data_IF_234948123528
#
_entry.id   IF_234948123528
#
_cell.length_a   1.000
_cell.length_b   1.000
_cell.length_c   1.000
_cell.angle_alpha   90.00
_cell.angle_beta   90.00
_cell.angle_gamma   90.00
#
_symmetry.space_group_name_H-M   'P 1'
#
loop_
_entity.id
_entity.type
_entity.pdbx_description
1 polymer ?
#
# COMPACT_ATOMS: atom_id res chain seq x y z
N UNK A 1 1.59 27.25 4.52
CA UNK A 1 1.69 26.19 3.81
C UNK A 1 1.77 25.20 4.84
N UNK A 2 1.34 24.47 5.72
CA UNK A 2 1.56 23.61 6.49
C UNK A 2 2.09 22.38 5.74
N UNK A 3 3.41 22.11 5.91
CA UNK A 3 3.98 20.36 5.42
C UNK A 3 3.79 19.39 6.97
N UNK A 4 2.88 18.72 6.99
CA UNK A 4 2.95 17.80 7.76
C UNK A 4 4.03 16.99 7.98
N UNK A 5 4.86 16.62 8.99
CA UNK A 5 5.55 15.56 9.12
C UNK A 5 5.05 14.10 8.65
N UNK A 6 5.50 14.08 7.25
CA UNK A 6 5.10 12.77 6.95
C UNK A 6 5.57 11.42 7.45
N UNK A 7 4.98 11.13 8.78
CA UNK A 7 4.86 9.59 9.54
C UNK A 7 6.00 8.56 9.33
N UNK A 8 7.30 8.85 9.09
CA UNK A 8 8.17 7.66 8.72
C UNK A 8 8.15 6.42 10.16
N UNK A 9 7.78 7.15 11.25
CA UNK A 9 7.97 6.76 12.78
C UNK A 9 6.91 5.13 12.57
N UNK A 10 5.90 5.69 12.29
CA UNK A 10 4.23 4.82 12.01
C UNK A 10 4.12 3.74 11.02
N UNK A 11 5.14 3.96 9.99
CA UNK A 11 5.27 2.96 9.07
C UNK A 11 6.06 1.74 8.58
N UNK A 12 7.24 1.68 9.60
CA UNK A 12 7.94 0.42 9.85
C UNK A 12 8.98 0.57 8.68
N UNK A 13 9.02 1.44 7.76
CA UNK A 13 10.19 1.89 7.07
C UNK A 13 11.04 2.58 6.74
N UNK A 14 12.31 2.72 5.83
CA UNK A 14 13.03 4.08 5.42
C UNK A 14 12.30 4.82 4.95
N UNK A 15 12.75 6.47 4.69
CA UNK A 15 12.46 7.75 3.43
C UNK A 15 12.48 6.73 2.34
N UNK A 16 13.83 6.36 2.04
CA UNK A 16 13.92 6.06 0.55
C UNK A 16 12.87 4.76 0.11
N UNK A 17 13.33 3.62 0.59
CA UNK A 17 11.35 2.74 0.54
C UNK A 17 10.43 3.43 0.48
N UNK A 18 9.69 4.54 1.55
CA UNK A 18 8.37 5.28 1.16
C UNK A 18 8.22 6.09 -0.50
N UNK A 19 9.50 6.47 -0.30
CA UNK A 19 9.62 7.31 -1.68
C UNK A 19 9.48 6.35 -3.16
N UNK A 20 10.39 5.30 -2.86
CA UNK A 20 10.25 4.46 -3.76
C UNK A 20 9.17 3.56 -4.32
N UNK A 21 8.22 3.86 -2.69
CA UNK A 21 6.44 3.00 -3.14
C UNK A 21 5.58 4.08 -3.68
N UNK A 22 6.00 5.53 -3.05
CA UNK A 22 5.55 6.48 -3.85
C UNK A 22 5.03 7.14 -5.20
N UNK A 23 6.53 7.03 -6.00
CA UNK A 23 6.70 6.87 -7.06
C UNK A 23 6.76 6.04 -7.99
N UNK A 24 5.83 4.32 -7.60
CA UNK A 24 5.98 3.73 -8.37
C UNK A 24 7.01 2.55 -8.40
N UNK A 25 8.17 2.86 -8.03
CA UNK A 25 9.62 1.79 -8.14
C UNK A 25 9.03 0.69 -7.47
N UNK A 26 8.60 0.84 -6.10
CA UNK A 26 8.52 -0.85 -5.54
C UNK A 26 7.01 -0.94 -5.66
N UNK A 27 6.50 -2.03 -4.87
CA UNK A 27 5.31 -2.60 -5.01
C UNK A 27 5.40 -3.45 -3.32
N UNK A 28 3.77 -2.83 -3.00
CA UNK A 28 3.82 -3.08 -1.80
C UNK A 28 3.20 -4.48 -1.08
N UNK A 29 3.86 -5.22 -0.55
CA UNK A 29 3.54 -6.69 -0.34
C UNK A 29 1.62 -6.55 0.44
N UNK A 30 0.98 -7.42 0.21
CA UNK A 30 -0.63 -7.26 1.03
C UNK A 30 -0.53 -7.59 2.44
N UNK A 31 0.52 -8.25 2.97
CA UNK A 31 0.97 -7.78 4.48
C UNK A 31 1.52 -6.45 4.97
N UNK A 32 2.18 -5.87 4.01
CA UNK A 32 2.59 -4.15 4.26
C UNK A 32 1.79 -3.76 3.94
N UNK A 33 0.56 -3.69 2.72
CA UNK A 33 -0.44 -3.08 2.85
C UNK A 33 -1.48 -3.21 3.96
N UNK A 34 -2.14 -4.01 4.27
CA UNK A 34 -2.96 -4.35 5.27
C UNK A 34 -2.08 -4.19 6.70
N UNK A 35 -0.43 -3.50 6.46
CA UNK A 35 -0.24 -2.55 8.22
C UNK A 35 -0.24 -1.16 7.92
N UNK A 36 -0.24 -0.85 6.70
CA UNK A 36 -0.15 0.62 6.43
C UNK A 36 -1.65 0.99 6.48
N UNK A 37 -2.55 0.49 6.48
CA UNK A 37 -3.94 0.59 6.18
C UNK A 37 -4.18 0.86 7.61
N UNK A 38 -3.71 -0.53 8.66
CA UNK A 38 -4.23 0.27 10.24
C UNK A 38 -3.54 1.46 10.63
N UNK A 39 -2.30 1.70 10.20
CA UNK A 39 -1.74 2.72 10.71
C UNK A 39 -2.18 4.79 10.36
N UNK A 40 -3.21 4.31 9.28
CA UNK A 40 -3.85 5.34 8.33
C UNK A 40 -5.49 5.42 9.00
N UNK A 41 -5.46 4.25 9.30
CA UNK A 41 -7.18 4.30 9.80
C UNK A 41 -8.24 3.93 8.75
N UNK A 42 -7.55 3.23 7.84
CA UNK A 42 -8.43 2.82 6.32
C UNK A 42 -8.57 1.09 7.14
N UNK A 43 -9.91 0.25 5.80
CA UNK A 43 -10.25 -1.02 6.22
C UNK A 43 -9.16 -1.58 4.97
N UNK A 44 -8.27 -2.68 5.65
CA UNK A 44 -7.01 -3.53 5.10
C UNK A 44 -7.36 -3.64 3.65
N UNK A 45 -8.71 -4.36 3.64
CA UNK A 45 -9.09 -4.75 2.13
C UNK A 45 -9.32 -3.60 1.21
N UNK A 46 -9.02 -2.56 1.43
CA UNK A 46 -8.83 -1.39 0.38
C UNK A 46 -7.58 -1.75 -0.10
N UNK A 47 -6.48 -1.02 0.85
CA UNK A 47 -5.19 -1.17 0.57
C UNK A 47 -4.46 -2.82 0.14
N UNK A 48 -5.30 -3.69 0.25
CA UNK A 48 -4.62 -4.92 0.06
C UNK A 48 -5.04 -5.34 -1.39
N UNK A 49 -6.29 -4.71 -1.61
CA UNK A 49 -6.80 -4.59 -2.97
C UNK A 49 -6.34 -4.00 -3.98
N UNK A 50 -5.43 -2.73 -3.68
CA UNK A 50 -4.72 -1.74 -4.58
C UNK A 50 -3.00 -2.38 -4.65
N UNK A 51 -2.20 -3.15 -3.35
CA UNK A 51 -1.34 -3.34 -3.58
C UNK A 51 -1.36 -4.82 -4.65
N UNK A 52 -2.29 -5.50 -4.63
CA UNK A 52 -2.53 -6.81 -5.59
C UNK A 52 -2.95 -5.98 -6.75
N UNK A 53 -3.47 -5.26 -7.24
CA UNK A 53 -3.79 -4.63 -8.65
C UNK A 53 -2.90 -4.73 -9.63
N UNK A 54 -2.22 -3.55 -8.60
CA UNK A 54 -0.57 -2.88 -9.22
C UNK A 54 -0.08 -4.31 -9.35
N UNK A 55 0.16 -5.10 -8.59
CA UNK A 55 0.97 -6.51 -8.87
C UNK A 55 0.91 -7.23 -10.48
N UNK A 56 -0.88 -6.96 -10.94
CA UNK A 56 -1.60 -7.61 -11.84
C UNK A 56 -0.95 -6.71 -13.00
N UNK A 57 -1.57 -5.37 -12.69
CA UNK A 57 -0.68 -4.82 -13.71
C UNK A 57 0.46 -4.45 -14.32
N UNK A 58 1.35 -4.26 -13.25
CA UNK A 58 2.59 -4.49 -13.61
C UNK A 58 3.23 -5.84 -14.38
N UNK A 59 2.12 -6.98 -14.23
CA UNK A 59 2.96 -8.37 -14.71
C UNK A 59 2.04 -8.51 -15.82
N UNK A 60 1.57 -7.45 -16.75
CA UNK A 60 0.69 -6.83 -17.92
C UNK A 60 -0.72 -8.17 -17.97
N UNK A 61 -0.60 -8.21 -16.67
CA UNK A 61 -2.10 -9.32 -16.52
C UNK A 61 -3.60 -8.66 -16.46
N UNK A 62 -4.52 -8.78 -17.02
CA UNK A 62 -5.91 -7.82 -17.75
C UNK A 62 -6.64 -8.61 -16.76
N UNK A 63 -6.62 -7.85 -15.34
CA UNK A 63 -7.79 -8.53 -14.55
C UNK A 63 -7.80 -7.74 -13.34
N UNK A 64 -9.49 -7.73 -12.88
CA UNK A 64 -9.39 -7.17 -11.58
C UNK A 64 -9.64 -8.03 -10.16
N UNK A 65 -8.91 -6.89 -9.47
CA UNK A 65 -8.83 -7.73 -7.69
C UNK A 65 -10.18 -6.88 -7.13
N UNK A 66 -10.99 -8.10 -6.40
CA UNK A 66 -11.61 -7.94 -5.51
C UNK A 66 -10.98 -8.83 -4.34
N UNK A 67 -11.36 -7.69 -2.74
CA UNK A 67 -10.91 -8.57 -1.71
C UNK A 67 -12.00 -7.99 -0.37
N UNK A 68 -12.28 -9.09 0.00
CA UNK A 68 -13.49 -8.94 1.34
C UNK A 68 -12.90 -9.54 2.68
N UNK A 69 -13.28 -9.21 3.77
CA UNK A 69 -13.06 -9.37 5.00
C UNK A 69 -13.15 -11.54 5.01
N UNK A 70 -12.54 -12.10 5.38
CA UNK A 70 -12.89 -13.27 5.78
C UNK A 70 -13.82 -13.23 6.83
N UNK A 71 -15.26 -13.96 6.74
CA UNK A 71 -16.10 -14.46 7.78
C UNK A 71 -15.70 -14.79 8.98
#
# INVERSE_FOLDING_TARGET
>A
MATKPREKRRLGVSRSHLCDVEKGRKVVSPERAAAWAKVFGFPPTMFVKLALQEQLDRAGVKMSVEVEAAA
#
